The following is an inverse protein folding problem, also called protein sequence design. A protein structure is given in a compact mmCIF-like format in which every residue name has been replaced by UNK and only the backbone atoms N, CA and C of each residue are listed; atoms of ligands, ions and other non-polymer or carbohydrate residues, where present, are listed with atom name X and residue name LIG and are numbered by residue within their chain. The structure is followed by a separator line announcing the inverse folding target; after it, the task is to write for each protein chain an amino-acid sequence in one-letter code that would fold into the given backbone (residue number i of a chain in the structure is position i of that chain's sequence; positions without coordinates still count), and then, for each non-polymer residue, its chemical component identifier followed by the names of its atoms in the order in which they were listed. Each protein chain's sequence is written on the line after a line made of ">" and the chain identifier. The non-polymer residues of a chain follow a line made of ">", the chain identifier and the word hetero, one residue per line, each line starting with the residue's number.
data_IF_955722207604
#
_entry.id   IF_955722207604
#
_cell.length_a   1.000
_cell.length_b   1.000
_cell.length_c   1.000
_cell.angle_alpha   90.00
_cell.angle_beta   90.00
_cell.angle_gamma   90.00
#
_symmetry.space_group_name_H-M   'P 1'
#
loop_
_entity.id
_entity.type
_entity.pdbx_description
1 polymer ?
#
# COMPACT_ATOMS: atom_id res chain seq x y z
N UNK A 1 54.43 24.83 11.35
CA UNK A 1 53.28 25.38 11.51
C UNK A 1 52.92 25.54 9.47
N UNK A 2 52.58 24.46 9.49
CA UNK A 2 51.78 24.43 7.84
C UNK A 2 51.32 22.80 7.48
N UNK A 3 50.67 21.85 7.46
CA UNK A 3 50.77 20.80 7.28
C UNK A 3 48.82 20.78 6.37
N UNK A 4 49.01 20.96 5.10
CA UNK A 4 48.03 20.69 4.22
C UNK A 4 48.55 19.81 3.15
N UNK A 5 48.59 18.91 2.93
CA UNK A 5 48.75 18.08 1.74
C UNK A 5 47.45 17.51 1.56
N UNK A 6 47.08 18.50 0.18
CA UNK A 6 46.04 17.56 -0.87
C UNK A 6 45.68 16.23 -0.54
N UNK A 7 44.94 15.68 -0.02
CA UNK A 7 44.61 14.04 -0.54
C UNK A 7 43.11 13.86 -1.71
N UNK A 8 44.06 13.49 -2.66
CA UNK A 8 43.38 13.27 -4.31
C UNK A 8 42.15 12.65 -4.06
N UNK A 9 41.49 13.09 -3.97
CA UNK A 9 39.61 12.30 -4.26
C UNK A 9 39.97 11.38 -5.11
N UNK A 10 41.24 10.84 -6.00
CA UNK A 10 40.82 9.72 -7.02
C UNK A 10 41.14 8.31 -6.63
N UNK A 11 41.74 7.85 -5.21
CA UNK A 11 41.83 7.21 -4.84
C UNK A 11 41.37 5.76 -3.79
N UNK A 12 39.79 5.88 -3.86
CA UNK A 12 38.61 5.73 -2.94
C UNK A 12 38.21 4.36 -3.78
N UNK A 13 38.12 4.36 -5.21
CA UNK A 13 37.48 3.95 -6.22
C UNK A 13 37.72 2.33 -7.06
N UNK A 14 38.87 1.82 -6.15
CA UNK A 14 39.13 0.49 -6.28
C UNK A 14 39.08 -0.69 -5.21
N UNK A 15 38.44 -1.22 -4.32
CA UNK A 15 38.53 -2.74 -4.27
C UNK A 15 37.36 -3.24 -3.58
N UNK A 16 35.83 -3.35 -4.45
CA UNK A 16 34.58 -3.14 -3.85
C UNK A 16 34.09 -4.65 -4.92
N UNK A 17 33.77 -6.00 -4.53
CA UNK A 17 33.26 -6.70 -5.04
C UNK A 17 32.25 -6.42 -5.63
N UNK A 18 32.00 -6.52 -6.85
CA UNK A 18 30.72 -6.23 -8.08
C UNK A 18 29.84 -7.69 -7.74
N UNK A 19 29.26 -7.48 -6.81
CA UNK A 19 27.98 -8.51 -6.42
C UNK A 19 26.68 -8.29 -7.37
N UNK A 20 26.99 -9.06 -8.61
CA UNK A 20 26.59 -9.22 -9.55
C UNK A 20 24.84 -9.89 -9.47
N UNK A 21 23.89 -8.65 -8.88
CA UNK A 21 22.54 -8.81 -8.20
C UNK A 21 21.80 -9.12 -9.19
N UNK A 22 21.84 -9.66 -10.63
CA UNK A 22 20.83 -9.45 -11.93
C UNK A 22 20.79 -10.97 -12.15
N UNK A 23 21.56 -11.78 -11.61
CA UNK A 23 21.01 -13.55 -11.48
C UNK A 23 20.99 -14.67 -10.71
N UNK A 24 20.29 -14.04 -9.60
CA UNK A 24 20.06 -15.41 -8.54
C UNK A 24 18.63 -14.96 -7.91
N UNK A 25 17.73 -14.04 -8.44
CA UNK A 25 16.59 -13.74 -7.70
C UNK A 25 15.32 -14.62 -9.01
N UNK A 26 15.53 -15.18 -9.61
CA UNK A 26 14.32 -15.37 -11.08
C UNK A 26 14.29 -16.93 -10.70
N UNK A 27 14.27 -17.44 -9.86
CA UNK A 27 13.47 -19.19 -10.12
C UNK A 27 13.86 -19.81 -8.83
N UNK A 28 12.89 -19.74 -8.09
CA UNK A 28 12.03 -20.70 -7.49
C UNK A 28 10.87 -20.16 -7.15
N UNK A 29 9.64 -21.01 -7.11
CA UNK A 29 8.31 -21.11 -6.93
C UNK A 29 7.22 -19.82 -7.61
N UNK A 30 6.52 -21.03 -9.12
CA UNK A 30 5.74 -20.16 -9.76
C UNK A 30 4.29 -20.32 -9.09
N UNK A 31 3.98 -20.72 -7.93
CA UNK A 31 2.62 -20.63 -7.48
C UNK A 31 2.06 -19.66 -5.74
N UNK A 32 3.55 -19.32 -5.26
CA UNK A 32 3.24 -18.04 -4.42
C UNK A 32 3.44 -16.85 -4.31
N UNK A 33 3.95 -16.40 -5.45
CA UNK A 33 3.57 -15.40 -5.83
C UNK A 33 2.51 -13.77 -6.59
N UNK A 34 1.45 -15.40 -6.82
CA UNK A 34 0.17 -14.93 -7.59
C UNK A 34 -0.22 -14.01 -6.62
N UNK A 35 -0.63 -14.61 -5.40
CA UNK A 35 -1.67 -13.73 -4.36
C UNK A 35 -1.39 -12.35 -4.21
N UNK A 36 -0.56 -12.06 -3.95
CA UNK A 36 0.24 -10.37 -3.90
C UNK A 36 -0.16 -9.83 -5.12
N UNK A 37 0.29 -10.34 -6.33
CA UNK A 37 0.49 -9.67 -7.60
C UNK A 37 -1.20 -9.51 -7.87
N UNK A 38 -1.80 -10.38 -7.43
CA UNK A 38 -3.30 -9.98 -7.71
C UNK A 38 -3.85 -9.43 -7.27
N UNK A 39 -3.95 -9.01 -6.16
CA UNK A 39 -4.76 -8.06 -5.12
C UNK A 39 -3.61 -6.68 -5.70
N UNK A 40 -2.31 -6.74 -5.89
CA UNK A 40 -1.70 -5.72 -5.96
C UNK A 40 -2.56 -5.09 -7.57
N UNK A 41 -2.87 -5.97 -8.35
CA UNK A 41 -3.26 -5.67 -10.23
C UNK A 41 -4.15 -5.16 -9.62
N UNK A 42 -5.53 -5.54 -9.01
CA UNK A 42 -6.93 -4.90 -8.48
C UNK A 42 -7.20 -3.71 -8.11
N UNK A 43 -6.15 -3.73 -7.36
CA UNK A 43 -6.20 -2.16 -6.82
C UNK A 43 -5.60 -1.13 -7.70
N UNK A 44 -4.39 -1.99 -8.29
CA UNK A 44 -3.95 -0.53 -9.21
C UNK A 44 -4.37 -0.31 -10.88
N UNK A 45 -5.32 -1.23 -10.99
CA UNK A 45 -6.10 -1.17 -11.87
C UNK A 45 -7.54 -0.33 -11.90
N UNK A 46 -8.28 -0.68 -10.65
CA UNK A 46 -9.18 0.16 -10.27
C UNK A 46 -8.85 1.88 -10.08
N UNK A 47 -7.84 2.46 -9.95
CA UNK A 47 -7.83 4.09 -9.81
C UNK A 47 -8.42 4.18 -11.22
N UNK A 48 -9.95 5.10 -11.51
CA UNK A 48 -10.61 5.46 -12.38
C UNK A 48 -9.64 6.51 -12.94
N UNK A 49 -9.56 6.36 -14.56
CA UNK A 49 -8.73 7.59 -15.61
C UNK A 49 -8.78 8.96 -15.07
N UNK A 50 -10.24 9.39 -14.08
CA UNK A 50 -10.32 10.87 -13.36
C UNK A 50 -9.62 10.93 -12.13
N UNK A 51 -9.12 10.16 -11.12
CA UNK A 51 -8.24 9.97 -10.39
C UNK A 51 -6.97 10.32 -10.71
N UNK A 52 -6.34 9.83 -12.17
CA UNK A 52 -4.96 10.21 -12.38
C UNK A 52 -4.61 11.38 -13.21
N UNK A 53 -6.32 12.45 -13.43
CA UNK A 53 -6.13 13.90 -13.89
C UNK A 53 -5.53 14.64 -12.75
N UNK A 54 -5.08 15.37 -12.91
CA UNK A 54 -5.12 16.71 -12.01
C UNK A 54 -6.42 17.38 -11.74
N UNK A 55 -6.62 17.77 -11.06
CA UNK A 55 -7.97 18.33 -10.20
C UNK A 55 -7.47 19.96 -10.50
N UNK A 56 -9.26 20.07 -11.34
CA UNK A 56 -8.69 21.68 -11.64
C UNK A 56 -10.26 22.21 -10.40
N UNK A 57 -10.26 21.30 -9.22
CA UNK A 57 -11.68 21.76 -8.59
C UNK A 57 -11.67 21.18 -7.48
N UNK A 58 -12.55 21.35 -6.60
CA UNK A 58 -13.23 20.98 -5.55
C UNK A 58 -13.74 19.61 -5.74
N UNK A 59 -14.49 20.08 -6.65
CA UNK A 59 -15.98 18.56 -7.23
C UNK A 59 -14.66 17.79 -7.47
N UNK A 60 -13.33 17.64 -8.35
CA UNK A 60 -12.68 16.89 -8.41
C UNK A 60 -11.79 16.09 -7.25
N UNK A 61 -11.61 17.21 -6.49
CA UNK A 61 -11.08 16.70 -4.88
C UNK A 61 -12.05 15.73 -4.30
N UNK A 62 -13.55 16.16 -3.94
CA UNK A 62 -14.60 15.40 -4.02
C UNK A 62 -14.44 13.26 -4.33
N UNK A 63 -13.99 13.97 -6.15
CA UNK A 63 -13.98 12.62 -6.63
C UNK A 63 -12.84 11.46 -6.07
N UNK A 64 -11.76 12.48 -6.16
CA UNK A 64 -10.60 11.62 -5.56
C UNK A 64 -10.85 10.73 -4.08
N UNK A 65 -11.23 11.51 -3.54
CA UNK A 65 -11.32 11.42 -1.85
C UNK A 65 -12.23 10.33 -1.93
N UNK A 66 -13.24 10.29 -2.68
CA UNK A 66 -14.52 9.11 -2.67
C UNK A 66 -13.93 7.69 -3.45
N UNK A 67 -12.83 8.16 -4.40
CA UNK A 67 -12.01 6.64 -4.57
C UNK A 67 -11.60 6.30 -3.61
N UNK A 68 -10.90 6.78 -2.70
CA UNK A 68 -9.57 6.77 -1.64
C UNK A 68 -10.43 6.06 -0.51
N UNK A 69 -11.82 6.44 -0.43
CA UNK A 69 -12.63 6.29 0.35
C UNK A 69 -13.58 4.53 0.25
N UNK A 70 -13.74 4.17 -0.91
CA UNK A 70 -13.75 3.25 -1.63
C UNK A 70 -12.84 1.50 -0.92
N UNK A 71 -11.46 2.59 -1.37
CA UNK A 71 -10.74 1.38 -1.27
C UNK A 71 -10.00 1.39 0.00
N UNK A 72 -10.41 2.03 0.93
CA UNK A 72 -10.13 1.97 2.58
C UNK A 72 -11.19 0.88 3.11
N UNK A 73 -12.49 0.98 1.82
CA UNK A 73 -13.84 -0.23 2.71
C UNK A 73 -13.39 -1.12 2.33
N UNK A 74 -12.66 -1.38 0.79
CA UNK A 74 -12.06 -2.43 0.25
C UNK A 74 -11.29 -3.30 1.54
N UNK A 75 -10.61 -2.58 1.70
CA UNK A 75 -9.45 -2.88 2.98
C UNK A 75 -9.87 -3.44 3.80
N UNK A 76 -11.07 -2.62 4.73
CA UNK A 76 -11.44 -3.08 5.65
C UNK A 76 -12.34 -4.10 5.69
N UNK A 77 -13.10 -4.86 4.30
CA UNK A 77 -13.68 -6.07 3.98
C UNK A 77 -12.48 -6.42 4.24
N UNK A 78 -11.51 -7.00 3.59
CA UNK A 78 -10.14 -8.09 3.42
C UNK A 78 -9.89 -8.21 4.50
N UNK A 79 -9.40 -7.26 5.65
CA UNK A 79 -9.09 -7.39 6.89
C UNK A 79 -9.96 -8.42 7.79
N UNK A 80 -11.50 -7.94 7.61
CA UNK A 80 -12.39 -8.76 8.15
C UNK A 80 -12.08 -10.12 7.55
N UNK A 81 -12.03 -10.66 6.51
CA UNK A 81 -12.10 -11.88 5.41
C UNK A 81 -10.96 -12.77 6.65
N UNK A 82 -9.90 -12.33 6.45
CA UNK A 82 -8.49 -12.95 6.91
C UNK A 82 -8.47 -12.94 8.10
N UNK A 83 -9.43 -12.06 8.98
CA UNK A 83 -9.30 -11.92 10.29
C UNK A 83 -10.35 -13.15 11.05
N UNK A 84 -11.49 -13.28 10.15
CA UNK A 84 -12.58 -14.46 10.45
C UNK A 84 -12.00 -15.97 9.36
N UNK A 85 -11.05 -16.25 9.16
CA UNK A 85 -10.97 -17.23 8.26
C UNK A 85 -10.24 -18.48 8.95
N UNK A 86 -9.97 -17.82 10.18
CA UNK A 86 -9.75 -19.03 11.39
C UNK A 86 -7.76 -19.21 11.22
N UNK A 87 -7.11 -18.76 10.19
CA UNK A 87 -5.51 -19.22 9.30
C UNK A 87 -5.11 -18.53 10.51
N UNK A 88 -5.02 -17.15 10.60
CA UNK A 88 -4.51 -16.24 11.32
C UNK A 88 -3.94 -17.39 12.62
N UNK A 89 -2.42 -17.16 12.87
CA UNK A 89 -2.18 -17.37 14.71
C UNK A 89 -2.12 -15.80 15.51
N UNK A 90 -2.69 -15.55 17.00
CA UNK A 90 -3.24 -15.10 17.77
C UNK A 90 -2.45 -13.66 17.31
N UNK A 91 -0.95 -13.71 17.08
CA UNK A 91 -0.38 -11.89 17.44
C UNK A 91 -0.37 -11.88 15.99
N UNK A 92 -0.57 -12.78 14.97
CA UNK A 92 -0.20 -12.57 13.76
C UNK A 92 -2.13 -11.72 13.41
N UNK A 93 -2.87 -12.29 13.91
CA UNK A 93 -4.38 -11.74 14.45
C UNK A 93 -4.60 -10.33 14.54
N UNK A 94 -4.17 -10.14 16.55
CA UNK A 94 -4.15 -9.03 16.58
C UNK A 94 -3.44 -8.00 15.67
N UNK A 95 -2.60 -8.12 14.99
CA UNK A 95 -1.73 -7.34 13.84
C UNK A 95 -2.60 -6.72 13.06
N UNK A 96 -3.56 -8.13 12.40
CA UNK A 96 -5.07 -7.78 11.35
C UNK A 96 -5.82 -6.80 11.45
N UNK A 97 -5.67 -7.06 13.13
CA UNK A 97 -7.27 -6.23 13.80
C UNK A 97 -7.12 -4.79 13.99
N UNK A 98 -5.25 -4.68 14.31
CA UNK A 98 -5.14 -3.25 14.15
C UNK A 98 -5.27 -2.41 13.15
N UNK A 99 -4.12 -3.24 12.04
CA UNK A 99 -4.15 -2.46 11.06
C UNK A 99 -5.95 -2.34 10.04
N UNK A 100 -6.76 -3.13 10.40
CA UNK A 100 -8.52 -2.96 10.06
C UNK A 100 -8.87 -1.60 10.89
N UNK A 101 -8.40 -1.70 12.16
CA UNK A 101 -9.01 -0.12 13.16
C UNK A 101 -7.91 1.11 12.51
N UNK A 102 -7.06 0.77 11.81
CA UNK A 102 -6.35 2.18 11.17
C UNK A 102 -6.78 2.67 9.89
N UNK A 103 -7.75 1.58 9.00
CA UNK A 103 -8.28 1.84 7.70
C UNK A 103 -9.60 1.99 8.02
N UNK A 104 -10.49 1.99 9.07
CA UNK A 104 -11.56 1.96 9.66
C UNK A 104 -11.59 3.76 10.18
N UNK A 105 -10.05 4.06 10.69
CA UNK A 105 -9.90 5.46 11.34
C UNK A 105 -9.43 6.59 9.49
N UNK A 106 -8.64 6.10 8.89
CA UNK A 106 -8.60 6.45 7.16
C UNK A 106 -10.10 6.72 6.37
N UNK A 107 -10.94 5.62 6.39
CA UNK A 107 -12.53 5.98 6.10
C UNK A 107 -13.09 6.67 6.56
N UNK A 108 -12.75 6.64 8.09
CA UNK A 108 -13.94 8.21 8.63
C UNK A 108 -13.51 9.87 8.20
N UNK A 109 -11.91 9.70 7.96
CA UNK A 109 -11.68 11.19 7.89
C UNK A 109 -11.77 11.74 6.39
N UNK A 110 -11.53 10.09 5.65
CA UNK A 110 -12.54 10.80 4.28
C UNK A 110 -13.68 11.17 4.23
N UNK A 111 -14.58 10.26 4.39
CA UNK A 111 -15.72 10.43 4.41
C UNK A 111 -16.54 11.50 5.45
N UNK A 112 -15.58 12.12 6.28
CA UNK A 112 -15.89 13.65 7.33
C UNK A 112 -15.56 14.26 6.03
N UNK A 113 -14.34 14.30 5.52
CA UNK A 113 -13.52 14.81 4.53
C UNK A 113 -14.69 15.81 3.36
N UNK A 114 -15.12 14.74 2.56
CA UNK A 114 -16.03 14.53 1.25
C UNK A 114 -17.34 15.21 1.88
N UNK A 115 -17.27 15.16 3.00
CA UNK A 115 -18.98 15.79 3.37
C UNK A 115 -18.83 16.98 3.62
N UNK A 116 -17.65 17.18 4.42
CA UNK A 116 -17.40 18.74 4.80
C UNK A 116 -16.97 20.16 3.29
N UNK A 117 -16.65 19.06 1.81
CA UNK A 117 -16.17 20.06 1.23
C UNK A 117 -17.64 19.77 0.23
N UNK A 118 -19.10 19.26 0.45
CA UNK A 118 -20.14 19.49 0.33
C UNK A 118 -20.84 18.08 -0.60
N UNK A 119 -19.71 17.15 -0.86
CA UNK A 119 -19.81 15.85 -1.38
C UNK A 119 -20.92 15.07 -1.05
N UNK A 120 -21.06 13.89 -1.16
CA UNK A 120 -21.51 12.73 -1.06
C UNK A 120 -20.67 11.63 -0.73
N UNK A 121 -20.41 11.21 0.82
CA UNK A 121 -19.66 9.84 0.49
C UNK A 121 -20.15 8.56 0.31
N UNK A 122 -19.03 7.72 -0.64
CA UNK A 122 -19.31 6.43 -1.50
C UNK A 122 -19.89 5.20 -0.11
N UNK A 123 -20.43 4.63 -0.01
CA UNK A 123 -20.93 3.79 0.89
C UNK A 123 -20.20 2.16 0.64
N UNK A 124 -20.05 1.81 2.03
CA UNK A 124 -19.42 0.53 1.83
C UNK A 124 -19.74 -1.02 0.92
N UNK A 125 -19.20 -1.45 0.44
CA UNK A 125 -20.14 -2.55 -0.55
C UNK A 125 -19.74 -3.71 0.43
N UNK A 126 -21.15 -4.90 0.60
CA UNK A 126 -20.85 -6.22 0.86
C UNK A 126 -19.34 -6.92 0.32
N UNK A 127 -19.18 -7.81 1.38
CA UNK A 127 -17.80 -8.32 1.58
C UNK A 127 -17.90 -9.02 -0.42
N UNK A 128 -19.24 -9.45 -0.73
CA UNK A 128 -19.38 -10.57 -1.68
C UNK A 128 -19.11 -9.76 -3.01
N UNK A 129 -18.93 -8.25 -2.61
CA UNK A 129 -18.91 -7.28 -3.96
C UNK A 129 -17.60 -7.52 -4.58
N UNK A 130 -16.74 -7.32 -3.82
CA UNK A 130 -14.87 -7.18 -4.06
C UNK A 130 -14.81 -8.31 -4.63
N UNK A 131 -14.85 -9.59 -4.56
CA UNK A 131 -14.79 -11.09 -5.64
C UNK A 131 -13.24 -11.39 -4.89
N UNK A 132 -12.79 -10.88 -3.89
CA UNK A 132 -11.71 -11.49 -3.21
C UNK A 132 -11.42 -13.21 -3.39
N UNK A 133 -10.00 -13.72 -3.35
CA UNK A 133 -9.74 -15.43 -3.50
C UNK A 133 -9.89 -15.92 -2.57
N UNK A 134 -10.87 -15.84 -1.68
CA UNK A 134 -11.01 -16.57 -0.42
C UNK A 134 -10.64 -17.83 -0.46
N UNK A 135 -11.50 -18.36 -1.80
CA UNK A 135 -10.76 -19.94 -2.02
C UNK A 135 -9.70 -20.23 -2.51
N UNK A 136 -8.78 -19.46 -2.43
CA UNK A 136 -7.18 -19.49 -2.19
C UNK A 136 -6.84 -19.28 -1.23
N UNK A 137 -7.20 -18.63 -0.32
CA UNK A 137 -6.12 -18.78 0.90
C UNK A 137 -6.59 -19.66 1.85
N UNK A 138 -5.17 -20.67 2.02
CA UNK A 138 -5.32 -21.99 2.87
C UNK A 138 -4.19 -21.63 4.05
N UNK A 139 -3.96 -20.64 4.01
CA UNK A 139 -2.51 -20.59 5.19
C UNK A 139 -2.75 -19.24 5.32
N UNK A 140 -1.76 -18.95 6.61
CA UNK A 140 -2.02 -17.90 7.29
C UNK A 140 -0.57 -16.84 6.43
N UNK A 141 0.29 -17.84 5.60
CA UNK A 141 1.15 -16.98 4.79
C UNK A 141 0.00 -16.48 3.41
N UNK A 142 -1.06 -17.38 3.21
CA UNK A 142 -1.85 -16.82 1.72
C UNK A 142 -3.02 -15.42 2.07
N UNK A 143 -2.97 -15.36 3.22
CA UNK A 143 -4.06 -14.15 4.20
C UNK A 143 -2.83 -12.87 3.76
N UNK A 144 -1.53 -13.22 4.21
CA UNK A 144 -0.50 -12.23 4.62
C UNK A 144 -0.29 -11.83 3.48
N UNK A 145 0.10 -12.55 2.58
CA UNK A 145 0.47 -12.45 0.82
C UNK A 145 -0.69 -11.56 0.15
N UNK A 146 -1.83 -12.09 0.18
CA UNK A 146 -2.84 -11.17 -0.21
C UNK A 146 -3.07 -9.42 0.34
N UNK A 147 -2.93 -9.59 1.59
CA UNK A 147 -3.14 -8.41 2.66
C UNK A 147 -1.90 -7.52 2.42
N UNK A 148 -0.74 -8.00 2.08
CA UNK A 148 0.39 -7.00 1.69
C UNK A 148 0.66 -6.61 0.32
N UNK A 149 -0.13 -7.37 -0.60
CA UNK A 149 -0.60 -7.22 -1.82
C UNK A 149 -1.64 -5.59 -2.14
N UNK A 150 -2.50 -5.76 -1.03
CA UNK A 150 -3.35 -4.58 -0.73
C UNK A 150 -2.99 -3.48 -0.39
N UNK A 151 -2.12 -3.28 0.56
CA UNK A 151 -1.08 -2.60 1.15
C UNK A 151 -0.56 -2.01 0.31
N UNK A 152 0.62 -3.08 -0.96
CA UNK A 152 1.62 -2.12 -1.99
C UNK A 152 0.41 -1.51 -2.77
N UNK A 153 -0.62 -2.22 -3.37
CA UNK A 153 -1.74 -1.48 -3.95
C UNK A 153 -2.10 0.01 -3.26
N UNK A 154 -2.57 0.06 -2.47
CA UNK A 154 -2.83 1.33 -1.47
C UNK A 154 -1.25 2.39 -1.78
N UNK A 155 -0.49 2.20 -1.66
CA UNK A 155 0.53 2.46 -0.92
C UNK A 155 0.32 3.12 -3.03
N UNK A 156 0.93 2.39 -3.84
CA UNK A 156 0.99 3.13 -5.21
C UNK A 156 -0.03 3.91 -5.72
N UNK A 157 -1.68 3.82 -5.00
CA UNK A 157 -2.79 4.54 -5.74
C UNK A 157 -2.18 5.80 -5.16
N UNK A 158 -2.14 5.89 -3.76
CA UNK A 158 -1.97 6.96 -2.37
C UNK A 158 -1.29 7.99 -3.55
N UNK A 159 -0.10 7.14 -3.60
CA UNK A 159 1.61 7.92 -4.28
C UNK A 159 1.06 8.88 -5.99
N UNK A 160 0.40 7.61 -6.26
CA UNK A 160 -0.70 8.10 -7.76
C UNK A 160 -0.90 9.84 -7.68
N UNK A 161 -1.76 9.83 -6.56
CA UNK A 161 -2.87 10.81 -6.64
C UNK A 161 -2.18 12.20 -5.82
N UNK A 162 -1.31 12.22 -5.30
CA UNK A 162 -0.98 13.09 -4.03
C UNK A 162 -0.59 14.20 -5.47
N UNK A 163 0.12 14.34 -6.51
CA UNK A 163 -0.03 16.02 -7.17
C UNK A 163 -1.74 16.05 -7.69
N UNK A 164 -2.07 15.28 -7.65
CA UNK A 164 -3.22 15.29 -8.95
C UNK A 164 -4.77 16.35 -7.37
N UNK A 165 -4.58 16.74 -6.41
CA UNK A 165 -5.01 17.37 -5.68
C UNK A 165 -5.10 18.99 -5.85
N UNK A 166 -6.26 19.15 -5.70
CA UNK A 166 -6.40 20.87 -6.31
C UNK A 166 -6.31 21.67 -4.48
N UNK A 167 -6.71 21.02 -3.65
CA UNK A 167 -6.27 21.53 -2.01
C UNK A 167 -5.06 20.69 -1.85
N UNK A 168 -4.52 21.57 -1.35
CA UNK A 168 -3.20 21.32 -0.69
C UNK A 168 -2.77 20.65 0.78
N UNK A 169 -3.96 21.15 1.47
CA UNK A 169 -3.70 20.00 2.56
C UNK A 169 -4.82 18.74 2.63
N UNK A 170 -5.03 18.42 1.58
CA UNK A 170 -5.50 17.16 1.52
C UNK A 170 -4.58 16.21 1.00
N UNK A 171 -3.28 16.93 -0.17
CA UNK A 171 -2.29 16.13 -0.46
C UNK A 171 -1.21 15.87 0.78
N UNK A 172 -1.67 16.29 2.13
CA UNK A 172 -0.94 16.20 3.41
C UNK A 172 -1.55 15.13 4.07
N UNK A 173 -2.89 15.28 4.00
CA UNK A 173 -3.80 14.37 4.53
C UNK A 173 -3.22 12.85 3.99
N UNK A 174 -3.71 12.73 2.72
CA UNK A 174 -3.83 11.74 2.21
C UNK A 174 -1.84 11.31 2.02
N UNK A 175 -1.04 12.03 1.86
CA UNK A 175 0.59 11.28 2.08
C UNK A 175 1.02 10.69 3.75
N UNK A 176 0.10 11.47 4.60
CA UNK A 176 -0.13 10.83 6.14
C UNK A 176 -0.54 9.25 5.93
N UNK A 177 -1.81 9.35 4.95
CA UNK A 177 -2.39 8.01 4.77
C UNK A 177 -1.38 6.70 4.18
N UNK A 178 -0.74 6.87 2.86
CA UNK A 178 0.00 6.78 2.31
C UNK A 178 1.35 6.00 2.75
N UNK A 179 2.11 7.13 3.99
CA UNK A 179 3.44 6.43 4.97
C UNK A 179 2.90 5.24 5.93
N UNK A 180 1.48 5.36 6.19
CA UNK A 180 0.93 4.26 7.20
C UNK A 180 0.52 2.84 5.93
N UNK A 181 0.07 3.11 5.18
CA UNK A 181 -0.27 1.90 3.97
C UNK A 181 1.92 1.21 3.49
N UNK A 182 2.50 2.05 3.32
CA UNK A 182 3.73 1.44 3.30
C UNK A 182 4.42 0.70 4.44
N UNK A 183 4.04 1.23 5.85
CA UNK A 183 4.40 0.72 7.14
C UNK A 183 3.89 -0.61 7.24
N UNK A 184 2.41 -0.82 6.80
CA UNK A 184 1.60 -1.75 6.98
C UNK A 184 2.10 -3.30 5.89
N UNK A 185 2.27 -2.64 4.96
CA UNK A 185 3.07 -3.68 3.66
C UNK A 185 4.40 -4.22 4.07
N UNK A 186 5.19 -2.91 5.03
CA UNK A 186 6.48 -3.33 5.47
C UNK A 186 6.21 -4.67 6.58
N UNK A 187 5.59 -4.39 7.85
CA UNK A 187 5.19 -5.49 8.60
C UNK A 187 4.60 -6.39 8.44
N UNK A 188 3.94 -6.64 7.27
CA UNK A 188 3.45 -7.52 6.61
C UNK A 188 4.66 -8.44 6.12
N UNK A 189 5.49 -8.01 5.51
CA UNK A 189 6.53 -8.90 4.73
C UNK A 189 7.74 -9.63 5.46
N UNK A 190 7.72 -8.55 7.03
CA UNK A 190 8.53 -8.70 8.04
C UNK A 190 7.73 -10.08 8.59
N UNK A 191 6.04 -10.58 9.17
CA UNK A 191 5.44 -11.43 9.58
C UNK A 191 6.39 -12.70 8.57
N UNK A 192 5.91 -12.60 7.22
CA UNK A 192 6.60 -13.66 6.37
C UNK A 192 7.61 -14.32 6.40
N UNK A 193 8.30 -13.21 6.72
CA UNK A 193 10.28 -13.76 6.66
C UNK A 193 10.53 -13.53 5.52
N UNK A 194 10.13 -11.86 4.84
CA UNK A 194 10.65 -11.20 3.30
C UNK A 194 11.06 -10.52 3.89
N UNK A 195 11.82 -10.07 3.13
CA UNK A 195 12.75 -8.34 2.95
C UNK A 195 11.42 -7.14 3.10
N UNK A 196 11.01 -6.22 4.59
CA UNK A 196 10.38 -5.26 5.12
C UNK A 196 10.34 -4.29 3.79
N UNK A 197 11.49 -4.13 3.48
CA UNK A 197 11.89 -2.81 2.38
C UNK A 197 12.40 -3.51 0.98
N UNK A 198 11.75 -3.98 -0.26
CA UNK A 198 12.03 -4.56 -0.82
C UNK A 198 12.37 -3.80 -2.31
N UNK A 199 12.10 -2.66 -2.25
CA UNK A 199 12.22 -1.39 -3.27
C UNK A 199 12.95 -0.14 -2.73
N UNK A 200 13.32 0.23 -3.04
CA UNK A 200 13.70 2.15 -2.68
C UNK A 200 12.88 3.23 -3.26
N UNK A 201 12.14 2.58 -4.25
CA UNK A 201 10.89 3.34 -4.04
C UNK A 201 9.66 2.52 -4.52
N UNK A 202 8.24 3.60 -4.00
CA UNK A 202 6.98 2.51 -3.98
C UNK A 202 6.50 3.51 -5.46
N UNK A 203 5.90 2.56 -6.06
CA UNK A 203 5.28 2.53 -7.70
C UNK A 203 5.03 1.36 -8.14
#
# INVERSE_FOLDING_TARGET
>A
MDTTKDVDAAQLDADLPRIDVRRRVLLRTPGLLALGSLAAVSLGRSMPAWAQTQSGSVKDDINILNTALGLEYQAIAAYQVGAESGLLQKPVLATAVKFQGHHKAHAQVLSGTVSKLGGTPVMEKKVAEYNFPVSQLKTQADVLRFAAGLEKGATSAYLGVLPNFYTRDLTKAAASILGDEAMHWAILLSVLGEDPVPVAFVG
#
